data_IF_293644456201
#
_entry.id   IF_293644456201
#
_cell.length_a   1.000
_cell.length_b   1.000
_cell.length_c   1.000
_cell.angle_alpha   90.00
_cell.angle_beta   90.00
_cell.angle_gamma   90.00
#
_symmetry.space_group_name_H-M   'P 1'
#
loop_
_entity.id
_entity.type
_entity.pdbx_description
1 polymer ?
#
# COMPACT_ATOMS: atom_id res chain seq x y z
N UNK A 1 -49.12 28.55 2.70
CA UNK A 1 -48.16 29.57 3.46
C UNK A 1 -47.27 28.39 3.97
N UNK A 2 -46.27 28.09 3.57
CA UNK A 2 -44.52 27.56 3.80
C UNK A 2 -43.77 27.98 5.51
N UNK A 3 -43.90 27.14 6.05
CA UNK A 3 -42.96 27.07 7.19
C UNK A 3 -42.02 25.84 7.67
N UNK A 4 -41.10 25.65 6.69
CA UNK A 4 -39.41 25.76 6.87
C UNK A 4 -39.12 24.43 7.86
N UNK A 5 -38.91 23.61 7.63
CA UNK A 5 -37.95 22.68 8.34
C UNK A 5 -36.50 23.26 8.42
N UNK A 6 -36.12 24.11 9.41
CA UNK A 6 -34.57 24.16 10.11
C UNK A 6 -33.63 22.75 10.46
N UNK A 7 -33.21 22.08 9.42
CA UNK A 7 -32.40 21.03 9.29
C UNK A 7 -31.01 21.91 10.15
N UNK A 8 -30.82 21.49 11.42
CA UNK A 8 -29.83 21.38 12.49
C UNK A 8 -28.74 20.51 11.96
N UNK A 9 -27.73 20.94 11.71
CA UNK A 9 -26.31 19.89 10.50
C UNK A 9 -25.77 19.77 11.85
N UNK A 10 -26.29 19.01 13.00
CA UNK A 10 -25.60 18.38 13.62
C UNK A 10 -23.70 17.64 12.98
N UNK A 11 -22.75 18.78 12.96
CA UNK A 11 -21.20 18.33 13.38
C UNK A 11 -21.12 16.97 13.88
N UNK A 12 -20.79 15.81 13.16
CA UNK A 12 -20.53 14.48 13.77
C UNK A 12 -18.89 14.42 14.61
N UNK A 13 -19.45 14.28 15.93
CA UNK A 13 -18.21 14.51 16.90
C UNK A 13 -17.26 14.13 15.86
N UNK A 14 -15.58 14.46 15.69
CA UNK A 14 -14.69 13.57 15.47
C UNK A 14 -14.56 12.63 16.51
N UNK A 15 -14.85 11.42 16.19
CA UNK A 15 -14.41 10.34 17.30
C UNK A 15 -12.65 10.22 17.66
N UNK A 16 -12.39 10.97 18.22
CA UNK A 16 -10.62 11.10 18.99
C UNK A 16 -10.75 9.51 19.51
N UNK A 17 -10.03 8.74 18.67
CA UNK A 17 -10.25 7.52 18.87
C UNK A 17 -8.40 7.57 19.83
N UNK A 18 -8.05 7.85 20.64
CA UNK A 18 -7.04 7.43 21.54
C UNK A 18 -6.51 6.32 21.53
N UNK A 19 -6.28 5.95 20.35
CA UNK A 19 -5.81 4.65 20.15
C UNK A 19 -4.55 4.57 21.12
N UNK A 20 -4.64 4.10 22.42
CA UNK A 20 -3.51 3.51 23.63
C UNK A 20 -2.64 2.64 22.87
N UNK A 21 -1.65 2.95 22.01
CA UNK A 21 -0.72 2.32 21.96
C UNK A 21 -0.51 1.46 23.24
N UNK A 22 -0.11 0.40 23.56
CA UNK A 22 0.40 -0.57 24.33
C UNK A 22 1.48 0.09 24.76
N UNK A 23 1.84 0.16 26.39
CA UNK A 23 3.08 0.96 27.15
C UNK A 23 4.37 0.29 26.53
N UNK A 24 4.09 -0.60 25.43
CA UNK A 24 5.59 -1.28 25.01
C UNK A 24 5.48 -1.06 23.67
N UNK A 25 4.49 0.22 23.04
CA UNK A 25 4.96 0.15 22.00
C UNK A 25 5.90 0.86 21.11
N UNK A 26 7.16 0.17 20.55
CA UNK A 26 8.31 1.30 20.20
C UNK A 26 7.79 1.61 18.88
N UNK A 27 7.37 3.26 18.64
CA UNK A 27 7.36 3.65 16.85
C UNK A 27 9.14 3.44 16.17
N UNK A 28 9.89 3.26 17.01
CA UNK A 28 10.80 2.87 16.41
C UNK A 28 11.32 0.94 15.76
N UNK A 29 10.43 0.59 16.18
CA UNK A 29 10.66 -0.71 16.42
C UNK A 29 10.15 -1.35 14.61
N UNK A 30 10.76 -2.19 14.22
CA UNK A 30 10.63 -3.00 12.77
C UNK A 30 9.19 -3.59 12.90
N UNK A 31 8.50 -3.66 11.86
CA UNK A 31 7.67 -4.39 11.58
C UNK A 31 7.32 -5.81 12.38
N UNK A 32 6.71 -6.11 12.82
CA UNK A 32 6.34 -7.37 13.81
C UNK A 32 6.60 -8.32 12.35
N UNK A 33 7.08 -9.65 13.03
CA UNK A 33 7.00 -11.03 12.13
C UNK A 33 5.15 -11.44 11.56
N UNK A 34 4.94 -11.80 10.77
CA UNK A 34 3.88 -12.52 10.74
C UNK A 34 3.46 -13.58 12.14
N UNK A 35 2.72 -13.44 12.56
CA UNK A 35 1.40 -14.91 13.16
C UNK A 35 1.29 -15.72 12.33
N UNK A 36 1.53 -16.65 13.12
CA UNK A 36 0.93 -18.46 12.95
C UNK A 36 -0.37 -18.13 11.43
N UNK A 37 -1.58 -17.43 12.53
CA UNK A 37 -2.72 -17.44 11.65
C UNK A 37 -2.94 -16.84 10.34
N UNK A 38 -1.67 -15.73 10.59
CA UNK A 38 -1.24 -14.51 8.65
C UNK A 38 -0.52 -15.48 8.12
N UNK A 39 0.33 -16.55 8.76
CA UNK A 39 1.05 -17.25 8.10
C UNK A 39 0.42 -18.65 7.15
N UNK A 40 -0.78 -18.94 7.94
CA UNK A 40 -1.64 -20.04 7.30
C UNK A 40 -2.14 -19.32 6.10
N UNK A 41 -2.77 -17.98 6.21
CA UNK A 41 -3.40 -17.15 5.31
C UNK A 41 -2.59 -17.15 3.78
N UNK A 42 -1.43 -17.14 4.19
CA UNK A 42 -0.53 -16.87 2.81
C UNK A 42 -0.17 -17.87 2.57
N UNK A 43 -0.37 -18.83 3.21
CA UNK A 43 0.35 -20.44 2.97
C UNK A 43 -0.84 -21.31 1.91
N UNK A 44 -1.87 -20.40 2.37
CA UNK A 44 -3.40 -20.87 1.15
C UNK A 44 -3.25 -20.27 -0.44
N UNK A 45 -2.43 -19.12 0.07
CA UNK A 45 -2.07 -18.50 -1.44
C UNK A 45 -2.16 -19.31 -2.89
N UNK A 46 -2.78 -19.36 -3.93
CA UNK A 46 -1.89 -19.25 -5.32
C UNK A 46 -1.05 -18.86 -5.85
N UNK A 47 -0.59 -19.15 -6.46
CA UNK A 47 0.32 -18.58 -7.74
C UNK A 47 -0.63 -16.85 -8.28
N UNK A 48 -1.54 -17.39 -8.91
CA UNK A 48 -2.95 -16.50 -9.20
C UNK A 48 -3.10 -15.20 -8.43
N UNK A 49 -3.17 -15.64 -6.73
CA UNK A 49 -3.42 -14.97 -6.34
C UNK A 49 -2.47 -13.97 -5.67
N UNK A 50 -0.90 -14.63 -5.74
CA UNK A 50 -0.22 -13.75 -5.53
C UNK A 50 0.00 -12.68 -6.65
N UNK A 51 -0.05 -13.13 -7.96
CA UNK A 51 -0.35 -11.67 -9.07
C UNK A 51 -1.27 -10.93 -9.30
N UNK A 52 -2.43 -11.37 -8.59
CA UNK A 52 -3.28 -10.73 -8.48
C UNK A 52 -3.11 -9.45 -7.06
N UNK A 53 -2.79 -9.81 -5.91
CA UNK A 53 -2.58 -8.93 -5.26
C UNK A 53 -1.04 -8.40 -5.63
N UNK A 54 -0.37 -8.40 -6.13
CA UNK A 54 1.03 -7.94 -6.86
C UNK A 54 0.34 -6.92 -7.60
N UNK A 55 -0.80 -7.08 -8.97
CA UNK A 55 -1.19 -6.45 -9.35
C UNK A 55 -2.18 -4.79 -8.56
N UNK A 56 -2.77 -5.51 -7.74
CA UNK A 56 -3.22 -4.39 -6.71
C UNK A 56 -2.35 -3.46 -6.14
N UNK A 57 -1.63 -4.03 -5.72
CA UNK A 57 -0.62 -3.14 -4.87
C UNK A 57 -0.03 -1.90 -5.83
N UNK A 58 0.57 -2.52 -7.33
CA UNK A 58 1.07 -1.54 -8.21
C UNK A 58 0.18 -0.37 -8.65
N UNK A 59 -1.65 -1.14 -8.42
CA UNK A 59 -2.36 0.00 -9.41
C UNK A 59 -2.47 0.95 -8.23
N UNK A 60 -2.17 0.90 -7.06
CA UNK A 60 -2.06 1.61 -5.94
C UNK A 60 -0.68 2.17 -6.14
N UNK A 61 0.00 2.30 -6.75
CA UNK A 61 0.93 3.05 -6.44
C UNK A 61 0.97 4.04 -7.94
N UNK A 62 2.23 5.20 -7.55
CA UNK A 62 1.73 6.45 -8.71
C UNK A 62 3.25 6.88 -8.66
N UNK A 63 3.58 7.82 -9.57
CA UNK A 63 4.36 8.84 -9.83
C UNK A 63 4.97 9.26 -8.68
N UNK A 64 4.11 9.90 -7.95
CA UNK A 64 4.67 10.64 -6.76
C UNK A 64 5.04 9.55 -5.43
N UNK A 65 5.72 9.97 -4.75
CA UNK A 65 6.27 9.19 -3.50
C UNK A 65 4.95 9.28 -2.86
N UNK A 66 4.56 7.96 -1.97
CA UNK A 66 3.79 7.18 -1.82
C UNK A 66 4.16 6.53 -0.46
N UNK A 67 3.84 6.78 0.97
CA UNK A 67 3.67 5.86 2.20
C UNK A 67 2.98 4.66 2.02
N UNK A 68 4.39 3.66 2.52
CA UNK A 68 4.18 2.24 2.10
C UNK A 68 3.15 2.07 3.04
N UNK A 69 2.59 2.21 4.53
CA UNK A 69 1.34 2.03 4.80
C UNK A 69 0.66 2.73 4.22
N UNK A 70 0.47 3.59 4.01
CA UNK A 70 -1.14 4.15 2.91
C UNK A 70 -1.11 2.88 1.80
N UNK A 71 -0.17 2.42 0.67
CA UNK A 71 -0.66 1.66 0.05
C UNK A 71 -0.87 0.22 0.51
N UNK A 72 -0.48 -0.10 1.10
CA UNK A 72 -0.87 -1.52 1.61
C UNK A 72 -2.19 -1.33 2.49
N UNK A 73 -2.72 -0.44 3.17
CA UNK A 73 -4.12 0.32 3.72
C UNK A 73 -5.13 0.06 3.07
N UNK A 74 -5.02 1.01 1.87
CA UNK A 74 -5.63 0.90 0.67
C UNK A 74 -5.60 -0.09 -0.46
N UNK A 75 -4.51 -0.81 -0.30
CA UNK A 75 -5.20 -2.87 -0.93
C UNK A 75 -5.60 -3.53 -0.10
N UNK A 76 -5.42 -3.41 1.16
CA UNK A 76 -6.11 -4.18 2.05
C UNK A 76 -7.94 -4.08 2.10
N UNK A 77 -7.88 -2.13 2.13
CA UNK A 77 -9.04 -1.94 1.87
C UNK A 77 -10.63 -2.27 1.12
N UNK A 78 -10.14 -2.42 -0.26
CA UNK A 78 -10.00 -2.87 -1.29
C UNK A 78 -10.71 -4.64 -1.58
N UNK A 79 -9.40 -5.29 -1.07
CA UNK A 79 -10.16 -6.63 -1.00
C UNK A 79 -10.58 -6.99 0.22
N UNK A 80 -10.65 -6.07 0.99
CA UNK A 80 -12.21 -6.67 2.35
C UNK A 80 -13.46 -5.87 2.15
N UNK A 81 -13.21 -5.35 1.32
CA UNK A 81 -15.04 -4.48 0.47
C UNK A 81 -15.16 -5.80 -0.49
N UNK A 82 -14.53 -6.57 -0.93
CA UNK A 82 -14.98 -7.50 -1.80
C UNK A 82 -14.63 -9.06 -0.79
N UNK A 83 -14.86 -8.91 0.41
CA UNK A 83 -14.15 -10.31 1.18
C UNK A 83 -13.21 -11.37 0.42
N UNK A 84 -12.19 -10.83 0.08
CA UNK A 84 -10.97 -11.62 -0.31
C UNK A 84 -9.90 -11.30 0.78
N UNK A 85 -9.14 -12.43 0.19
CA UNK A 85 -8.23 -12.80 1.19
C UNK A 85 -7.90 -12.68 2.65
N UNK A 86 -9.35 -13.35 3.34
CA UNK A 86 -9.24 -12.84 5.18
C UNK A 86 -8.18 -13.67 5.68
N UNK A 87 -7.77 -12.76 6.44
CA UNK A 87 -6.40 -13.08 7.38
C UNK A 87 -5.26 -12.61 6.67
N UNK A 88 -4.50 -11.93 5.76
CA UNK A 88 -3.41 -11.56 5.25
C UNK A 88 -3.28 -10.02 6.30
N UNK A 89 -1.81 -10.29 6.71
CA UNK A 89 -1.91 -9.38 7.28
C UNK A 89 -1.20 -8.11 6.75
N UNK A 90 -0.79 -6.95 6.93
CA UNK A 90 0.18 -5.29 6.22
C UNK A 90 1.55 -6.12 6.07
N UNK A 91 2.00 -6.92 7.26
CA UNK A 91 3.32 -7.49 7.06
C UNK A 91 3.76 -8.29 5.67
N UNK A 92 2.86 -8.88 4.87
CA UNK A 92 2.45 -9.65 3.90
C UNK A 92 2.51 -8.56 2.71
N UNK A 93 1.80 -7.78 2.59
CA UNK A 93 1.74 -6.36 1.50
C UNK A 93 2.99 -5.94 1.50
N UNK A 94 3.77 -5.69 2.68
CA UNK A 94 5.34 -4.81 3.30
C UNK A 94 5.89 -5.77 2.25
N UNK A 95 6.26 -6.94 2.77
CA UNK A 95 7.10 -7.92 2.29
C UNK A 95 6.94 -7.68 0.17
N UNK A 96 5.53 -8.32 0.05
CA UNK A 96 5.46 -8.17 -1.45
C UNK A 96 6.53 -6.78 -2.19
N UNK A 97 6.01 -5.73 -1.46
CA UNK A 97 6.22 -4.15 -2.08
C UNK A 97 7.90 -4.32 -1.99
N UNK A 98 8.76 -5.28 -0.84
CA UNK A 98 10.20 -5.27 -0.93
C UNK A 98 10.65 -6.25 -2.56
N UNK A 99 10.12 -7.14 -2.12
CA UNK A 99 9.95 -7.73 -3.82
C UNK A 99 10.28 -7.40 -4.68
N UNK A 100 9.25 -6.56 -5.35
CA UNK A 100 8.77 -5.46 -5.89
C UNK A 100 10.38 -4.69 -6.46
N UNK A 101 10.59 -3.71 -5.42
CA UNK A 101 11.76 -3.39 -5.14
C UNK A 101 13.11 -3.70 -5.65
N UNK A 102 13.30 -5.08 -4.77
CA UNK A 102 14.13 -5.86 -5.77
C UNK A 102 14.65 -6.42 -6.97
N UNK A 103 13.22 -6.15 -7.58
CA UNK A 103 13.24 -6.36 -8.47
C UNK A 103 13.14 -5.62 -9.92
N UNK A 104 13.05 -4.42 -8.86
CA UNK A 104 13.20 -2.86 -9.63
C UNK A 104 12.14 -2.48 -10.50
N UNK A 105 10.89 -3.00 -10.18
CA UNK A 105 9.22 -3.01 -10.88
C UNK A 105 8.95 -1.58 -10.26
N UNK A 106 9.34 -1.26 -8.86
CA UNK A 106 8.81 -0.29 -7.77
C UNK A 106 10.35 0.38 -7.43
N UNK A 107 10.20 2.15 -7.19
CA UNK A 107 11.21 2.54 -6.23
C UNK A 107 11.20 2.80 -5.08
N UNK A 108 12.06 2.87 -4.34
CA UNK A 108 11.35 2.84 -2.64
C UNK A 108 12.86 3.94 -2.30
N UNK A 109 12.29 4.85 -0.86
CA UNK A 109 13.13 5.52 -0.10
C UNK A 109 12.92 5.09 1.63
N UNK A 110 13.64 5.13 2.49
CA UNK A 110 13.46 5.11 3.82
C UNK A 110 13.67 3.67 3.98
N UNK A 111 12.84 3.24 5.28
CA UNK A 111 13.16 2.12 6.32
C UNK A 111 12.04 1.22 5.59
N UNK A 112 11.90 0.42 4.57
CA UNK A 112 11.05 -1.01 3.92
C UNK A 112 10.54 -2.21 5.59
N UNK A 113 11.31 -1.92 6.22
CA UNK A 113 10.94 -2.66 7.32
C UNK A 113 10.00 -1.52 8.16
N UNK A 114 9.87 -0.99 7.80
CA UNK A 114 8.67 0.11 8.36
C UNK A 114 8.33 0.92 8.05
N UNK A 115 6.80 0.57 7.48
CA UNK A 115 5.96 0.89 6.33
C UNK A 115 5.58 1.93 6.62
N UNK A 116 5.56 3.10 7.67
CA UNK A 116 5.05 4.02 7.93
C UNK A 116 6.66 5.18 8.00
N UNK A 117 7.73 4.76 7.92
CA UNK A 117 8.68 5.19 7.55
C UNK A 117 9.23 5.59 6.32
N UNK A 118 8.70 4.73 5.10
CA UNK A 118 8.95 4.01 3.77
C UNK A 118 8.05 4.58 3.01
N UNK A 119 8.55 5.20 1.47
CA UNK A 119 7.63 5.92 0.63
C UNK A 119 8.44 4.80 -0.57
N UNK A 120 7.13 4.60 -1.66
CA UNK A 120 7.83 4.10 -2.75
C UNK A 120 7.07 5.01 -3.66
N UNK A 121 7.30 4.43 -5.10
CA UNK A 121 6.77 5.68 -6.22
C UNK A 121 6.97 4.51 -7.52
N UNK A 122 6.22 4.45 -8.69
CA UNK A 122 6.73 3.92 -9.56
C UNK A 122 7.61 4.60 -10.40
N UNK A 123 8.54 3.85 -11.07
CA UNK A 123 10.02 4.04 -12.13
C UNK A 123 9.60 5.21 -12.90
N UNK A 124 10.30 5.66 -13.18
CA UNK A 124 9.87 7.40 -13.90
C UNK A 124 10.37 6.49 -15.08
N UNK A 125 9.76 6.58 -16.61
CA UNK A 125 10.47 6.40 -18.03
C UNK A 125 11.36 7.23 -17.64
N UNK A 126 12.88 6.87 -17.69
CA UNK A 126 13.96 7.53 -17.71
C UNK A 126 13.99 8.55 -19.23
N UNK A 127 14.00 9.10 -19.55
CA UNK A 127 13.86 9.92 -21.23
C UNK A 127 14.95 9.87 -21.41
N UNK A 128 15.36 8.25 -21.75
CA UNK A 128 16.48 8.20 -22.26
C UNK A 128 16.45 7.16 -23.40
N UNK A 129 15.89 7.79 -24.46
CA UNK A 129 16.08 6.71 -25.90
C UNK A 129 16.15 7.98 -26.29
N UNK A 130 16.71 8.80 -26.47
CA UNK A 130 17.30 9.58 -27.96
C UNK A 130 17.41 8.38 -28.94
N UNK A 131 16.61 8.14 -29.69
CA UNK A 131 17.08 6.90 -30.62
C UNK A 131 17.87 7.61 -31.69
N UNK A 132 18.91 6.91 -31.94
CA UNK A 132 19.90 6.99 -32.61
C UNK A 132 19.67 7.70 -34.17
N UNK A 133 20.18 8.57 -34.56
CA UNK A 133 20.12 9.59 -35.33
C UNK A 133 20.20 8.58 -36.66
N UNK A 134 19.13 8.68 -37.96
CA UNK A 134 19.57 8.85 -39.37
C UNK A 134 19.74 7.49 -40.00
N UNK A 135 19.10 6.31 -40.43
CA UNK A 135 19.62 6.07 -41.32
C UNK A 135 19.15 6.94 -42.65
N UNK A 136 20.00 7.36 -43.53
CA UNK A 136 19.80 7.58 -44.90
C UNK A 136 21.13 8.27 -45.18
N UNK A 137 22.22 8.03 -46.38
CA UNK A 137 23.13 8.21 -46.91
C UNK A 137 23.25 7.71 -48.52
N UNK A 138 22.24 7.33 -49.40
CA UNK A 138 22.79 6.93 -50.61
C UNK A 138 23.93 6.98 -51.93
#
# INVERSE_FOLDING_TARGET
MTQRFTKNGGRKPMIRSVHKYPENYDPHADNAPLTAAQQEAVNRLTEADLHAIDAAIIANIVDNWRKVARVVGTTMNEFADQSLYPGLGDVFYAQRIRLMVEKGLVEAVGDLKRMGYSEVRLPQPTSSECAPASTDGT
#
